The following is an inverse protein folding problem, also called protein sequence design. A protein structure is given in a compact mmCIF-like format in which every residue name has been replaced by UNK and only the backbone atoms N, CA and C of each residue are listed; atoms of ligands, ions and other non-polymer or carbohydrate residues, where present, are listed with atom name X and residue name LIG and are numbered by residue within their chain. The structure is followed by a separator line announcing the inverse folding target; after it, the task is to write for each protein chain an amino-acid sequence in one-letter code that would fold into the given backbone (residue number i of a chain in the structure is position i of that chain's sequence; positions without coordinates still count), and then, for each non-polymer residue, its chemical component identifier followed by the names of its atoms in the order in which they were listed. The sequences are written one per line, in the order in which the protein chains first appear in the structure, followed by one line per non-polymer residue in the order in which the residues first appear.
data_IF_668696738823
#
_entry.id   IF_668696738823
#
_cell.length_a   1.000
_cell.length_b   1.000
_cell.length_c   1.000
_cell.angle_alpha   90.00
_cell.angle_beta   90.00
_cell.angle_gamma   90.00
#
_symmetry.space_group_name_H-M   'P 1'
#
loop_
_entity.id
_entity.type
_entity.pdbx_description
1 polymer ?
#
# COMPACT_ATOMS: atom_id res chain seq x y z
N UNK A 1 9.72 22.46 42.15
CA UNK A 1 9.91 20.75 42.01
C UNK A 1 10.21 21.31 40.22
N UNK A 2 10.54 20.18 39.72
CA UNK A 2 10.81 19.69 37.91
C UNK A 2 9.67 19.85 37.30
N UNK A 3 9.70 20.47 36.09
CA UNK A 3 8.96 20.04 34.49
C UNK A 3 8.20 18.84 34.32
N UNK A 4 7.25 19.11 34.14
CA UNK A 4 6.54 18.32 33.53
C UNK A 4 6.72 18.79 31.93
N UNK A 5 7.18 18.29 31.27
CA UNK A 5 7.08 18.37 30.20
C UNK A 5 6.32 17.22 29.98
N UNK A 6 5.06 17.53 29.71
CA UNK A 6 4.23 16.37 28.50
C UNK A 6 4.72 17.01 27.14
N UNK A 7 5.27 15.79 26.58
CA UNK A 7 5.60 15.28 25.51
C UNK A 7 4.29 15.07 24.54
N UNK A 8 3.40 16.00 24.40
CA UNK A 8 2.26 16.01 23.60
C UNK A 8 2.99 15.84 22.26
N UNK A 9 3.18 14.13 22.59
CA UNK A 9 3.14 13.24 21.26
C UNK A 9 1.69 13.55 20.25
N UNK A 10 1.86 14.31 19.66
CA UNK A 10 0.75 14.84 18.71
C UNK A 10 1.17 13.50 17.82
N UNK A 11 -0.16 12.70 18.48
CA UNK A 11 -0.55 11.25 17.35
C UNK A 11 -0.80 12.07 16.19
N UNK A 12 -0.02 11.55 15.03
CA UNK A 12 0.09 12.08 14.13
C UNK A 12 -1.42 11.49 13.76
N UNK A 13 -2.32 12.58 13.15
CA UNK A 13 -3.68 12.05 12.95
C UNK A 13 -3.76 11.36 11.50
N UNK A 14 -2.46 10.84 11.29
CA UNK A 14 -1.78 10.35 9.81
C UNK A 14 -1.08 9.15 10.16
N UNK A 15 -1.70 7.71 10.31
CA UNK A 15 -1.16 6.20 10.21
C UNK A 15 -0.46 5.88 8.89
N UNK A 16 0.93 5.69 9.26
CA UNK A 16 1.50 4.73 8.04
C UNK A 16 1.42 3.69 8.20
N UNK A 17 1.07 2.47 6.80
CA UNK A 17 0.61 1.39 6.99
C UNK A 17 1.95 0.54 6.68
N UNK A 18 2.81 0.79 6.32
CA UNK A 18 4.12 -0.21 6.03
C UNK A 18 5.35 0.30 7.37
N UNK A 19 5.52 -0.70 8.35
CA UNK A 19 5.76 -2.08 7.40
C UNK A 19 4.75 -2.80 8.62
N UNK A 20 3.57 -2.64 9.33
CA UNK A 20 2.81 -2.78 10.40
C UNK A 20 1.66 -3.77 9.61
N UNK A 21 1.62 -3.67 8.11
CA UNK A 21 0.28 -4.52 7.43
C UNK A 21 1.16 -5.02 6.21
N UNK A 22 2.28 -5.76 6.32
CA UNK A 22 2.81 -5.99 5.37
C UNK A 22 1.79 -7.52 4.68
N UNK A 23 1.70 -8.27 5.68
CA UNK A 23 1.39 -9.50 5.91
C UNK A 23 -0.29 -9.55 5.17
N UNK A 24 -1.25 -8.59 5.50
CA UNK A 24 -2.30 -8.11 4.74
C UNK A 24 -1.74 -7.58 2.79
N UNK A 25 -0.86 -6.86 2.77
CA UNK A 25 -0.54 -6.67 1.31
C UNK A 25 0.03 -7.98 0.69
N UNK A 26 0.46 -8.73 1.13
CA UNK A 26 1.56 -9.90 1.36
C UNK A 26 0.15 -11.18 0.59
N UNK A 27 -0.76 -11.27 1.40
CA UNK A 27 -2.54 -11.68 1.19
C UNK A 27 -2.98 -11.40 0.55
N UNK A 28 -3.13 -9.94 0.08
CA UNK A 28 -4.50 -9.31 -1.33
C UNK A 28 -3.32 -9.97 -2.62
N UNK A 29 -2.63 -9.87 -2.53
CA UNK A 29 -1.46 -10.28 -3.94
C UNK A 29 -1.30 -11.89 -3.90
N UNK A 30 -1.76 -12.64 -2.93
CA UNK A 30 -1.48 -13.79 -2.39
C UNK A 30 -1.54 -14.98 -4.00
N UNK A 31 -2.69 -14.88 -4.33
CA UNK A 31 -3.17 -15.55 -5.72
C UNK A 31 -2.24 -15.12 -7.24
N UNK A 32 -1.32 -14.57 -6.94
CA UNK A 32 -0.31 -14.17 -7.90
C UNK A 32 1.21 -14.02 -7.28
N UNK A 33 1.44 -14.71 -6.19
CA UNK A 33 2.91 -14.46 -5.14
C UNK A 33 3.55 -15.28 -5.82
N UNK A 34 2.99 -16.50 -6.46
CA UNK A 34 4.15 -17.69 -7.56
C UNK A 34 4.66 -16.89 -8.37
N UNK A 35 4.61 -15.56 -8.93
CA UNK A 35 5.47 -14.69 -9.82
C UNK A 35 5.93 -13.13 -9.16
N UNK A 36 5.74 -13.08 -8.10
CA UNK A 36 5.58 -11.65 -7.24
C UNK A 36 6.54 -11.88 -6.17
N UNK A 37 7.81 -10.87 -6.49
CA UNK A 37 8.82 -10.56 -5.53
C UNK A 37 8.65 -9.40 -4.78
N UNK A 38 8.99 -9.55 -3.32
CA UNK A 38 8.36 -8.11 -2.33
C UNK A 38 9.53 -7.71 -2.71
N UNK A 39 9.28 -6.14 -2.92
CA UNK A 39 10.99 -5.41 -3.24
C UNK A 39 10.74 -3.97 -2.21
N UNK A 40 11.42 -4.55 -1.14
CA UNK A 40 11.68 -2.95 0.25
C UNK A 40 11.87 -1.63 -0.37
N UNK A 41 12.55 -1.65 -1.47
CA UNK A 41 13.31 -0.75 -2.32
C UNK A 41 11.62 0.08 -2.83
N UNK A 42 11.09 -0.71 -3.08
CA UNK A 42 9.57 0.33 -3.57
C UNK A 42 8.67 0.86 -2.71
N UNK A 43 8.79 0.61 -1.15
CA UNK A 43 7.92 0.69 -0.59
C UNK A 43 7.92 2.38 -0.25
N UNK A 44 8.23 2.65 -0.26
CA UNK A 44 8.52 4.74 -0.50
C UNK A 44 7.69 5.26 -1.47
N UNK A 45 7.75 4.67 -2.94
CA UNK A 45 7.17 5.17 -4.15
C UNK A 45 5.52 4.36 -4.02
N UNK A 46 5.43 3.17 -3.43
CA UNK A 46 4.48 3.22 -2.87
C UNK A 46 3.35 4.41 -1.66
N UNK A 47 4.42 4.76 -0.99
CA UNK A 47 3.92 5.62 -0.25
C UNK A 47 3.45 6.78 -1.09
N UNK A 48 4.25 7.25 -1.48
CA UNK A 48 4.38 8.70 -2.44
C UNK A 48 3.07 8.30 -3.60
N UNK A 49 2.78 7.37 -4.20
CA UNK A 49 1.74 7.31 -5.11
C UNK A 49 0.18 7.03 -4.16
N UNK A 50 0.42 6.66 -2.67
CA UNK A 50 -0.71 6.74 -1.76
C UNK A 50 -1.17 7.88 -1.76
N UNK A 51 -0.27 9.01 -1.50
CA UNK A 51 -0.07 10.79 -0.99
C UNK A 51 -0.81 11.05 -2.35
N UNK A 52 -0.38 11.18 -3.92
CA UNK A 52 -0.40 11.97 -4.76
C UNK A 52 -0.03 10.96 -5.89
N UNK A 53 -0.64 10.97 -7.45
CA UNK A 53 -0.52 10.16 -8.45
C UNK A 53 1.34 10.51 -8.67
N UNK A 54 2.36 9.41 -8.46
CA UNK A 54 3.66 9.67 -8.77
C UNK A 54 4.14 9.27 -9.86
N UNK A 55 4.71 9.37 -10.44
CA UNK A 55 5.36 8.95 -11.41
C UNK A 55 6.69 8.11 -10.94
N UNK A 56 6.45 6.64 -11.52
CA UNK A 56 7.54 5.37 -10.67
C UNK A 56 7.85 4.59 -12.33
N UNK A 57 8.64 4.09 -12.18
CA UNK A 57 9.15 2.79 -13.21
C UNK A 57 8.09 1.80 -13.30
N UNK A 58 7.24 1.53 -12.65
CA UNK A 58 6.38 0.70 -12.14
C UNK A 58 5.26 0.63 -13.39
N UNK A 59 5.44 -0.82 -13.83
CA UNK A 59 4.72 -1.09 -15.38
C UNK A 59 3.11 -1.23 -15.12
N UNK A 60 2.74 -1.37 -13.27
CA UNK A 60 1.68 -1.45 -13.19
C UNK A 60 1.38 -1.04 -11.95
N UNK A 61 0.53 -0.13 -11.75
CA UNK A 61 -0.11 0.03 -10.22
C UNK A 61 -1.81 0.06 -10.05
N UNK A 62 -1.69 0.25 -8.86
CA UNK A 62 -3.45 -0.06 -8.33
C UNK A 62 -3.16 0.89 -6.96
N UNK A 63 -4.10 2.06 -6.84
CA UNK A 63 -4.34 2.56 -6.23
C UNK A 63 -5.96 3.36 -5.98
N UNK A 64 -6.07 3.30 -4.30
CA UNK A 64 -7.51 3.29 -4.09
C UNK A 64 -7.30 3.88 -2.62
N UNK A 65 -8.15 5.29 -2.96
CA UNK A 65 -8.65 6.04 -1.73
C UNK A 65 -9.93 5.23 -1.29
N UNK A 66 -10.04 4.68 -0.05
CA UNK A 66 -11.32 4.65 1.01
C UNK A 66 -12.01 5.51 1.92
N UNK A 67 -13.23 5.92 2.17
CA UNK A 67 -13.75 6.97 3.24
C UNK A 67 -14.28 5.94 3.92
N UNK A 68 -14.68 6.20 5.34
CA UNK A 68 -14.92 5.39 6.63
C UNK A 68 -15.46 6.40 7.12
N UNK A 69 -16.50 6.01 8.09
CA UNK A 69 -17.72 6.93 8.57
C UNK A 69 -16.49 6.67 10.26
N UNK A 70 -17.10 7.39 11.13
CA UNK A 70 -16.40 8.05 12.50
C UNK A 70 -16.55 6.95 13.64
N UNK A 71 -15.71 5.77 13.66
CA UNK A 71 -16.05 5.45 14.61
C UNK A 71 -16.30 3.89 14.45
N UNK A 72 -15.80 3.63 12.50
CA UNK A 72 -16.11 2.44 12.21
C UNK A 72 -14.94 1.65 12.39
N UNK A 73 -15.45 0.55 13.35
CA UNK A 73 -14.96 -0.46 14.23
C UNK A 73 -14.10 -2.14 13.11
N UNK A 74 -14.27 -2.09 11.93
CA UNK A 74 -13.44 -2.62 11.53
C UNK A 74 -11.81 -2.59 11.77
N UNK A 75 -11.24 -3.59 11.73
CA UNK A 75 -10.16 -3.56 11.73
C UNK A 75 -9.09 -2.64 10.55
N UNK A 76 -7.42 -2.56 10.93
CA UNK A 76 -6.86 -1.81 9.60
C UNK A 76 -7.06 -2.77 8.66
N UNK A 77 -6.57 -4.29 8.66
CA UNK A 77 -6.64 -5.04 8.25
C UNK A 77 -7.72 -5.51 6.66
N UNK A 78 -8.66 -5.31 8.12
CA UNK A 78 -10.73 -5.12 7.33
C UNK A 78 -10.67 -4.06 5.88
N UNK A 79 -9.82 -3.00 6.54
CA UNK A 79 -9.95 -1.89 5.77
C UNK A 79 -9.16 -1.92 4.67
N UNK A 80 -7.98 -2.08 4.86
CA UNK A 80 -7.23 -2.22 3.58
C UNK A 80 -7.78 -3.41 2.78
N UNK A 81 -7.97 -4.79 2.87
CA UNK A 81 -8.65 -5.94 2.36
C UNK A 81 -9.67 -5.16 2.07
N UNK A 82 -10.56 -4.23 2.65
CA UNK A 82 -11.97 -4.10 1.93
C UNK A 82 -11.56 -2.39 0.68
N UNK A 83 -10.30 -2.06 0.88
CA UNK A 83 -9.88 -1.35 -0.06
C UNK A 83 -9.43 -1.97 -1.59
N UNK A 84 -8.48 -3.24 -1.18
CA UNK A 84 -7.57 -3.24 -2.10
C UNK A 84 -8.50 -4.82 -2.78
N UNK A 85 -9.08 -5.35 -2.36
CA UNK A 85 -10.04 -6.46 -2.98
C UNK A 85 -10.92 -6.14 -4.60
N UNK A 86 -11.66 -4.93 -4.79
CA UNK A 86 -12.16 -5.17 -5.63
C UNK A 86 -10.97 -4.34 -7.11
N UNK A 87 -10.06 -3.37 -6.82
CA UNK A 87 -8.85 -2.79 -6.95
C UNK A 87 -8.36 -4.13 -8.08
N UNK A 88 -7.46 -5.55 -6.78
CA UNK A 88 -7.13 -6.19 -7.47
C UNK A 88 -7.93 -7.26 -8.31
N UNK A 89 -9.11 -7.70 -8.19
CA UNK A 89 -10.14 -8.49 -8.82
C UNK A 89 -10.56 -8.15 -10.21
N UNK A 90 -10.11 -6.64 -10.76
CA UNK A 90 -10.44 -6.18 -11.65
C UNK A 90 -8.95 -5.89 -12.07
N UNK A 91 -7.77 -6.09 -11.76
CA UNK A 91 -6.41 -6.15 -12.40
C UNK A 91 -6.16 -7.20 -12.65
N UNK A 92 -7.04 -8.90 -12.03
CA UNK A 92 -6.96 -9.79 -12.15
C UNK A 92 -6.45 -10.75 -13.44
N UNK A 93 -6.71 -10.26 -14.49
CA UNK A 93 -6.18 -10.46 -16.32
C UNK A 93 -4.62 -9.86 -16.27
N UNK A 94 -4.77 -8.57 -15.51
CA UNK A 94 -3.20 -8.23 -15.96
C UNK A 94 -2.30 -8.77 -15.35
N UNK A 95 -3.11 -8.47 -13.93
CA UNK A 95 -1.77 -9.56 -12.57
C UNK A 95 -1.36 -11.06 -13.09
N UNK A 96 -2.30 -11.75 -13.49
CA UNK A 96 -1.75 -13.33 -14.34
C UNK A 96 -0.78 -12.81 -15.37
N UNK A 97 -0.77 -12.04 -15.93
CA UNK A 97 0.32 -11.74 -17.33
C UNK A 97 1.02 -10.98 -17.24
N UNK A 98 1.73 -10.52 -15.67
CA UNK A 98 2.74 -10.22 -15.20
C UNK A 98 3.63 -11.21 -15.65
N UNK A 99 5.23 -10.82 -15.74
CA UNK A 99 6.47 -11.86 -15.86
C UNK A 99 6.93 -12.54 -14.89
N UNK A 100 7.24 -13.44 -15.23
CA UNK A 100 7.82 -14.02 -13.67
C UNK A 100 9.17 -13.05 -13.03
N UNK A 101 9.28 -12.95 -11.98
CA UNK A 101 9.61 -12.59 -10.43
C UNK A 101 9.61 -10.93 -10.86
N UNK A 102 8.06 -10.96 -11.43
CA UNK A 102 8.45 -9.54 -11.05
C UNK A 102 7.97 -8.71 -10.00
N UNK A 103 8.78 -7.24 -9.49
CA UNK A 103 8.90 -6.92 -8.39
C UNK A 103 7.31 -5.92 -7.99
N UNK A 104 7.33 -6.27 -6.39
CA UNK A 104 5.99 -5.29 -6.26
C UNK A 104 6.27 -4.91 -4.79
N UNK A 105 5.93 -3.72 -4.32
CA UNK A 105 5.35 -3.13 -3.37
C UNK A 105 3.72 -2.38 -2.71
N UNK A 106 3.60 -2.86 -1.91
CA UNK A 106 2.66 -1.55 -1.30
C UNK A 106 2.98 -0.96 0.07
N UNK A 107 1.78 0.25 -0.25
CA UNK A 107 2.12 1.23 0.91
C UNK A 107 0.59 1.88 1.36
N UNK A 108 0.80 2.79 2.40
CA UNK A 108 -0.98 3.35 2.41
C UNK A 108 -0.65 4.07 3.73
N UNK A 109 -1.57 4.98 3.66
CA UNK A 109 -1.75 5.98 5.27
C UNK A 109 -3.49 5.86 5.45
N UNK A 110 -3.86 5.78 6.83
CA UNK A 110 -4.97 5.69 7.36
C UNK A 110 -5.05 7.58 7.65
N UNK A 111 -5.39 8.49 7.33
CA UNK A 111 -6.09 10.40 7.73
C UNK A 111 -6.87 9.84 8.59
N UNK A 112 -7.36 9.94 10.04
CA UNK A 112 -7.92 10.23 10.54
C UNK A 112 -8.17 12.22 11.05
N UNK A 113 -7.96 12.77 10.32
CA UNK A 113 -8.25 14.34 10.38
C UNK A 113 -9.98 14.03 9.51
N UNK A 114 -10.36 15.31 10.35
CA UNK A 114 -12.05 16.19 9.53
C UNK A 114 -12.69 14.99 9.77
N UNK A 115 -13.44 15.40 9.27
CA UNK A 115 -15.18 14.35 9.32
C UNK A 115 -15.37 13.38 9.41
N UNK A 116 -14.00 12.19 8.15
CA UNK A 116 -13.95 11.13 8.50
C UNK A 116 -12.82 10.57 7.99
N UNK A 117 -12.78 9.56 8.50
CA UNK A 117 -11.45 8.49 8.09
C UNK A 117 -11.31 8.02 6.49
N UNK A 118 -9.71 8.59 6.35
CA UNK A 118 -9.26 7.79 5.08
C UNK A 118 -8.37 7.10 4.93
N UNK A 119 -8.47 6.22 4.42
CA UNK A 119 -7.33 4.79 3.59
C UNK A 119 -7.59 5.51 2.40
N UNK A 120 -5.69 5.40 2.12
CA UNK A 120 -5.25 5.52 0.56
C UNK A 120 -4.26 4.72 0.77
N UNK A 121 -4.34 3.65 -0.08
CA UNK A 121 -3.35 2.73 -0.26
C UNK A 121 -3.05 2.71 -2.22
N UNK A 122 -1.53 2.12 -2.20
CA UNK A 122 -1.08 2.00 -3.05
C UNK A 122 -0.41 0.51 -3.45
N UNK A 123 -0.47 -0.47 -4.62
CA UNK A 123 0.53 -1.12 -4.81
C UNK A 123 1.16 -0.99 -6.70
N UNK A 124 2.84 -1.15 -6.36
CA UNK A 124 3.56 -0.78 -7.70
C UNK A 124 3.82 -2.46 -8.22
N UNK A 125 3.74 -2.13 -9.57
CA UNK A 125 4.46 -3.94 -10.07
C UNK A 125 5.11 -3.49 -10.71
N UNK A 126 6.39 -3.62 -10.93
CA UNK A 126 7.80 -3.05 -11.90
C UNK A 126 8.52 -4.63 -12.45
N UNK A 127 7.81 -5.09 -13.68
CA UNK A 127 8.46 -5.70 -14.81
C UNK A 127 10.17 -5.59 -15.07
N UNK A 128 10.61 -6.63 -14.16
CA UNK A 128 12.26 -6.68 -14.80
C UNK A 128 12.70 -7.01 -16.36
N UNK A 129 12.84 -6.64 -17.32
CA UNK A 129 13.43 -7.42 -18.16
C UNK A 129 14.80 -8.01 -18.67
N UNK A 130 14.67 -9.38 -17.67
CA UNK A 130 15.84 -9.88 -17.57
C UNK A 130 16.66 -10.04 -19.02
N UNK A 131 16.12 -9.83 -20.40
CA UNK A 131 16.58 -10.08 -21.23
C UNK A 131 17.71 -8.85 -21.84
N UNK A 132 17.38 -7.77 -21.20
CA UNK A 132 17.99 -6.52 -21.69
C UNK A 132 18.78 -6.17 -20.43
N UNK A 133 18.67 -6.83 -19.12
CA UNK A 133 19.91 -7.04 -18.47
C UNK A 133 21.30 -7.47 -17.98
N UNK A 134 22.05 -6.26 -19.35
CA UNK A 134 23.70 -6.36 -19.45
C UNK A 134 24.38 -7.12 -18.47
N UNK A 135 24.35 -8.30 -17.85
CA UNK A 135 25.14 -8.47 -17.05
C UNK A 135 25.77 -10.01 -17.57
#
# INVERSE_FOLDING_TARGET
GNTYSANNKQQTDIEQLMPKYNSTFAKMNGNYSYKLIWDDSMVSDALQEAKEQYSTNATFKIRRRKVFIKGDNATMEEKVEGALKYPVLRADKFLRRLLWFTHYACNGYYDTKGGHDVLTVACLYREIDYKNSHY
#
